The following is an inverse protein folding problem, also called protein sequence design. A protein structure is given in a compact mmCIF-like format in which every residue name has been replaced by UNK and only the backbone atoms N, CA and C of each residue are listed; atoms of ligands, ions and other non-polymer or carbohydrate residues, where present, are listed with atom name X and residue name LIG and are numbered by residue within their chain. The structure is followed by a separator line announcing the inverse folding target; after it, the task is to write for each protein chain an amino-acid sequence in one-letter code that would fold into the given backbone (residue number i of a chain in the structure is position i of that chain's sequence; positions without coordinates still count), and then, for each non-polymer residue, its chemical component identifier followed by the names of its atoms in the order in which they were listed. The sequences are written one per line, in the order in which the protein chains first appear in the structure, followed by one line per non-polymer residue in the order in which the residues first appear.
data_IF_013964024498
#
_entry.id   IF_013964024498
#
_cell.length_a   1.000
_cell.length_b   1.000
_cell.length_c   1.000
_cell.angle_alpha   90.00
_cell.angle_beta   90.00
_cell.angle_gamma   90.00
#
_symmetry.space_group_name_H-M   'P 1'
#
loop_
_entity.id
_entity.type
_entity.pdbx_description
1 polymer ?
#
# COMPACT_ATOMS: atom_id res chain seq x y z
N UNK A 1 46.92 -31.10 40.20
CA UNK A 1 46.61 -29.80 40.72
C UNK A 1 47.48 -28.97 39.52
N UNK A 2 47.94 -28.93 38.52
CA UNK A 2 48.31 -28.43 38.03
C UNK A 2 47.52 -28.50 36.57
N UNK A 3 46.99 -29.72 36.39
CA UNK A 3 45.88 -29.52 35.16
C UNK A 3 44.31 -28.97 35.86
N UNK A 4 43.96 -29.18 36.87
CA UNK A 4 42.59 -28.44 37.38
C UNK A 4 42.95 -26.93 36.68
N UNK A 5 44.06 -26.09 37.76
CA UNK A 5 43.97 -24.48 37.26
C UNK A 5 44.36 -24.41 35.87
N UNK A 6 44.88 -25.22 34.69
CA UNK A 6 44.34 -25.28 33.30
C UNK A 6 43.18 -25.12 32.90
N UNK A 7 42.53 -26.24 33.23
CA UNK A 7 40.90 -26.53 33.13
C UNK A 7 40.32 -25.05 33.65
N UNK A 8 40.49 -24.50 35.08
CA UNK A 8 39.83 -23.52 35.77
C UNK A 8 40.35 -22.22 34.73
N UNK A 9 41.07 -22.13 34.09
CA UNK A 9 41.64 -21.11 32.92
C UNK A 9 40.83 -20.85 31.67
N UNK A 10 40.65 -22.12 30.99
CA UNK A 10 39.96 -22.52 29.93
C UNK A 10 38.29 -21.78 30.32
N UNK A 11 38.13 -22.27 31.85
CA UNK A 11 36.53 -21.83 32.19
C UNK A 11 36.63 -20.38 32.31
N UNK A 12 37.16 -19.64 32.99
CA UNK A 12 37.22 -18.42 32.77
C UNK A 12 37.32 -17.50 31.48
N UNK A 13 38.05 -18.09 30.79
CA UNK A 13 38.27 -17.87 29.36
C UNK A 13 37.02 -17.85 28.62
N UNK A 14 36.27 -19.24 28.63
CA UNK A 14 34.89 -19.27 27.86
C UNK A 14 33.58 -18.66 28.71
N UNK A 15 33.86 -18.49 29.87
CA UNK A 15 32.32 -17.54 30.71
C UNK A 15 32.96 -16.16 30.63
N UNK A 16 33.86 -15.54 29.87
CA UNK A 16 34.18 -13.97 29.45
C UNK A 16 33.96 -13.73 27.79
N UNK A 17 34.07 -15.28 27.29
CA UNK A 17 33.60 -15.08 25.71
C UNK A 17 31.74 -15.05 25.82
N UNK A 18 31.55 -16.25 26.81
CA UNK A 18 30.12 -16.10 27.19
C UNK A 18 29.39 -14.64 27.58
N UNK A 19 29.70 -14.05 28.40
CA UNK A 19 29.69 -12.50 28.96
C UNK A 19 29.31 -11.92 27.83
N UNK A 20 30.59 -11.41 26.48
CA UNK A 20 30.91 -10.80 25.54
C UNK A 20 29.37 -11.12 24.64
N UNK A 21 29.00 -12.39 24.61
CA UNK A 21 27.99 -12.83 23.58
C UNK A 21 26.99 -12.73 24.17
N UNK A 22 26.59 -12.43 25.37
CA UNK A 22 25.27 -12.23 26.17
C UNK A 22 24.90 -10.56 26.49
N UNK A 23 25.81 -10.24 26.36
CA UNK A 23 26.00 -8.67 25.74
C UNK A 23 25.34 -7.80 24.82
N UNK A 24 26.12 -8.55 23.75
CA UNK A 24 25.76 -8.46 22.12
C UNK A 24 24.42 -8.91 21.75
N UNK A 25 24.23 -9.83 22.37
CA UNK A 25 22.61 -10.30 22.31
C UNK A 25 21.59 -9.68 22.55
N UNK A 26 21.97 -8.74 24.12
CA UNK A 26 21.08 -8.04 24.88
C UNK A 26 20.73 -7.05 23.49
N UNK A 27 21.86 -6.39 23.64
CA UNK A 27 22.25 -4.99 22.45
C UNK A 27 21.10 -5.56 21.28
N UNK A 28 20.70 -6.45 20.49
CA UNK A 28 20.43 -6.79 19.32
C UNK A 28 18.86 -7.22 19.51
N UNK A 29 18.36 -7.99 20.73
CA UNK A 29 17.10 -7.84 21.51
C UNK A 29 16.37 -6.32 21.34
N UNK A 30 17.28 -5.61 22.26
CA UNK A 30 16.72 -3.93 22.22
C UNK A 30 16.65 -3.71 21.07
N UNK A 31 17.40 -3.72 19.88
CA UNK A 31 17.83 -2.99 18.50
C UNK A 31 16.16 -3.60 17.78
N UNK A 32 16.04 -4.97 18.20
CA UNK A 32 15.01 -5.59 17.37
C UNK A 32 13.59 -5.25 18.27
N UNK A 33 13.40 -5.29 19.18
CA UNK A 33 12.14 -4.95 19.98
C UNK A 33 11.94 -3.46 19.47
N UNK A 34 12.62 -2.24 19.21
CA UNK A 34 12.63 -1.19 18.97
C UNK A 34 11.51 -1.16 17.53
N UNK A 35 12.54 -1.75 16.79
CA UNK A 35 12.26 -2.36 15.34
C UNK A 35 11.10 -2.81 14.87
N UNK A 36 10.37 -4.03 15.85
CA UNK A 36 8.93 -4.51 16.09
C UNK A 36 8.45 -3.35 16.55
N UNK A 37 8.10 -2.11 17.57
CA UNK A 37 7.15 -1.56 17.66
C UNK A 37 7.20 -0.55 16.53
N UNK A 38 8.16 0.20 15.64
CA UNK A 38 7.81 0.69 14.97
C UNK A 38 7.01 0.07 13.62
N UNK A 39 7.69 -0.99 13.40
CA UNK A 39 7.05 -2.04 12.35
C UNK A 39 5.07 -2.43 12.80
N UNK A 40 5.01 -2.48 13.92
CA UNK A 40 3.61 -2.32 14.84
C UNK A 40 2.74 -1.25 14.31
N UNK A 41 3.42 0.27 14.73
CA UNK A 41 2.67 1.27 14.27
C UNK A 41 2.46 1.43 13.30
N UNK A 42 3.58 1.37 12.48
CA UNK A 42 2.99 1.41 10.50
C UNK A 42 2.15 0.11 10.49
N UNK A 43 2.03 -0.83 10.62
CA UNK A 43 0.77 -1.84 10.46
C UNK A 43 -0.80 -1.47 11.27
N UNK A 44 -0.50 -0.60 12.32
CA UNK A 44 -1.73 -0.24 12.76
C UNK A 44 -2.07 1.22 11.62
N UNK A 45 -1.18 2.09 11.16
CA UNK A 45 -1.38 3.50 10.53
C UNK A 45 -2.06 2.61 9.27
N UNK A 46 -1.55 1.58 8.92
CA UNK A 46 -1.84 1.15 7.34
C UNK A 46 -3.04 0.59 7.70
N UNK A 47 -3.54 0.09 8.58
CA UNK A 47 -5.17 -0.78 8.67
C UNK A 47 -6.16 0.45 8.81
N UNK A 48 -5.58 1.92 9.06
CA UNK A 48 -6.39 2.98 9.61
C UNK A 48 -6.76 4.08 7.75
N UNK A 49 -5.49 3.31 7.38
CA UNK A 49 -5.52 3.91 5.63
C UNK A 49 -6.49 3.17 4.76
N UNK A 50 -6.21 1.74 4.88
CA UNK A 50 -7.44 1.04 4.35
C UNK A 50 -8.52 0.71 4.95
N UNK A 51 -8.91 1.43 6.34
CA UNK A 51 -10.22 2.30 6.30
C UNK A 51 -10.77 3.25 5.65
N UNK A 52 -9.96 4.01 5.69
CA UNK A 52 -10.41 5.90 4.88
C UNK A 52 -9.89 5.60 3.77
N UNK A 53 -9.64 4.68 2.96
CA UNK A 53 -9.41 3.98 1.36
C UNK A 53 -10.76 3.63 1.11
N UNK A 54 -11.58 2.58 1.92
CA UNK A 54 -12.71 1.83 1.81
C UNK A 54 -13.77 2.92 1.71
N UNK A 55 -14.19 3.94 2.59
CA UNK A 55 -14.69 5.07 2.36
C UNK A 55 -14.83 5.70 1.36
N UNK A 56 -13.88 6.32 0.70
CA UNK A 56 -13.58 6.87 -0.51
C UNK A 56 -13.86 6.33 -1.19
N UNK A 57 -13.46 5.32 -1.55
CA UNK A 57 -13.91 4.25 -2.53
C UNK A 57 -15.14 3.87 -2.71
N UNK A 58 -16.32 3.53 -1.57
CA UNK A 58 -17.51 3.83 -1.71
C UNK A 58 -18.10 5.31 -1.93
N UNK A 59 -17.95 6.30 -1.47
CA UNK A 59 -18.42 7.49 -2.00
C UNK A 59 -18.25 7.74 -3.71
N UNK A 60 -16.79 6.96 -3.69
CA UNK A 60 -16.67 7.53 -5.38
C UNK A 60 -17.60 6.28 -6.31
N UNK A 61 -17.89 5.40 -5.52
CA UNK A 61 -19.09 4.39 -6.61
C UNK A 61 -20.12 4.75 -6.48
N UNK A 62 -20.86 5.55 -5.33
CA UNK A 62 -21.64 6.54 -5.53
C UNK A 62 -21.89 7.92 -5.82
N UNK A 63 -20.73 8.20 -6.41
CA UNK A 63 -20.69 9.19 -7.35
C UNK A 63 -21.44 8.82 -8.41
N UNK A 64 -19.83 7.86 -8.90
CA UNK A 64 -19.91 7.61 -10.31
C UNK A 64 -21.86 7.15 -10.47
N UNK A 65 -21.99 6.03 -9.97
CA UNK A 65 -23.78 5.83 -10.23
C UNK A 65 -24.35 7.06 -10.56
N UNK A 66 -24.51 7.83 -9.53
CA UNK A 66 -25.66 8.81 -9.78
C UNK A 66 -24.54 10.04 -11.14
N UNK A 67 -23.82 10.12 -11.26
CA UNK A 67 -23.26 10.25 -12.89
C UNK A 67 -23.48 9.37 -13.89
N UNK A 68 -23.79 8.41 -13.57
CA UNK A 68 -24.68 7.59 -15.00
C UNK A 68 -25.61 7.63 -15.09
N UNK A 69 -27.01 7.70 -14.36
CA UNK A 69 -27.96 8.06 -14.04
C UNK A 69 -28.26 9.93 -14.57
N UNK A 70 -27.20 10.19 -14.40
CA UNK A 70 -27.69 11.67 -15.27
C UNK A 70 -27.21 12.18 -16.73
N UNK A 71 -25.97 10.57 -17.22
CA UNK A 71 -25.74 10.40 -18.45
C UNK A 71 -27.01 10.40 -18.99
N UNK A 72 -27.81 9.02 -18.59
CA UNK A 72 -28.84 8.18 -19.00
C UNK A 72 -29.93 9.21 -19.74
N UNK A 73 -30.12 10.47 -18.36
CA UNK A 73 -31.69 11.31 -18.34
C UNK A 73 -31.01 12.51 -19.29
N UNK A 74 -29.66 12.75 -19.78
CA UNK A 74 -29.43 13.47 -21.07
C UNK A 74 -29.94 12.77 -22.01
N UNK A 75 -29.25 11.26 -21.86
CA UNK A 75 -29.40 10.60 -23.61
C UNK A 75 -31.39 10.77 -23.68
N UNK A 76 -31.56 10.59 -22.75
CA UNK A 76 -33.31 10.50 -22.79
C UNK A 76 -34.07 12.16 -23.39
N UNK A 77 -32.97 13.08 -22.51
CA UNK A 77 -33.76 14.57 -23.41
C UNK A 77 -33.23 14.92 -24.47
N UNK A 78 -32.30 14.17 -25.24
CA UNK A 78 -31.70 14.60 -26.49
C UNK A 78 -32.75 13.71 -27.50
N UNK A 79 -33.12 12.41 -27.11
CA UNK A 79 -34.54 11.59 -27.92
C UNK A 79 -35.55 12.74 -28.42
N UNK A 80 -36.01 13.11 -26.71
CA UNK A 80 -37.44 13.96 -26.87
C UNK A 80 -36.94 14.72 -27.70
N UNK A 81 -35.75 15.96 -27.67
CA UNK A 81 -35.62 17.10 -28.52
C UNK A 81 -35.70 16.72 -29.81
N UNK A 82 -35.09 15.44 -30.50
CA UNK A 82 -34.96 15.12 -31.58
C UNK A 82 -36.50 15.02 -32.49
N UNK A 83 -37.21 14.09 -31.08
CA UNK A 83 -38.96 13.76 -31.38
C UNK A 83 -39.71 15.01 -31.68
N UNK A 84 -39.10 16.29 -31.18
CA UNK A 84 -40.31 17.60 -31.33
C UNK A 84 -39.47 18.29 -32.13
N UNK A 85 -38.52 18.37 -32.69
CA UNK A 85 -37.60 18.65 -33.79
C UNK A 85 -38.26 18.35 -35.30
N UNK A 86 -38.88 16.71 -35.33
CA UNK A 86 -38.99 16.31 -36.32
C UNK A 86 -40.52 16.76 -36.67
N UNK A 87 -40.85 16.56 -35.16
CA UNK A 87 -42.64 17.68 -35.42
C UNK A 87 -42.75 18.86 -36.11
N UNK A 88 -41.13 20.09 -35.39
CA UNK A 88 -41.19 21.13 -36.06
C UNK A 88 -41.27 21.03 -37.63
N UNK A 89 -40.51 20.02 -38.39
CA UNK A 89 -40.37 20.05 -39.86
C UNK A 89 -41.46 19.41 -40.55
N UNK A 90 -42.52 18.56 -39.70
CA UNK A 90 -43.42 18.25 -40.63
C UNK A 90 -44.65 19.76 -40.66
N UNK A 91 -44.41 20.44 -39.45
CA UNK A 91 -45.24 21.81 -39.47
C UNK A 91 -44.88 22.73 -40.55
N UNK A 92 -43.13 23.17 -40.92
CA UNK A 92 -42.87 23.48 -41.64
C UNK A 92 -43.48 23.25 -42.85
N UNK A 93 -42.98 21.72 -42.94
CA UNK A 93 -43.74 21.45 -44.40
C UNK A 93 -44.54 21.66 -45.24
N UNK A 94 -46.18 21.55 -43.85
CA UNK A 94 -47.12 22.29 -43.60
C UNK A 94 -47.52 23.31 -44.32
N UNK A 95 -46.66 24.91 -43.96
CA UNK A 95 -46.49 26.05 -43.91
C UNK A 95 -46.07 26.08 -45.55
N UNK A 96 -45.06 25.49 -45.75
CA UNK A 96 -43.98 25.56 -47.41
C UNK A 96 -45.50 25.26 -48.31
N UNK A 97 -46.24 24.16 -48.13
CA UNK A 97 -47.72 23.79 -48.85
C UNK A 97 -48.46 24.51 -49.30
N UNK A 98 -48.80 25.55 -48.20
CA UNK A 98 -49.99 26.57 -47.61
C UNK A 98 -49.51 27.52 -48.46
N UNK A 99 -48.39 28.34 -48.63
CA UNK A 99 -47.70 29.10 -49.28
C UNK A 99 -47.31 28.96 -50.38
N UNK A 100 -46.81 27.36 -51.22
CA UNK A 100 -46.82 27.01 -52.80
C UNK A 100 -48.75 27.00 -53.12
N UNK A 101 -49.15 26.95 -52.40
CA UNK A 101 -50.94 26.73 -52.50
C UNK A 101 -51.32 28.28 -52.79
N UNK A 102 -51.09 29.06 -51.53
CA UNK A 102 -51.38 30.79 -51.50
C UNK A 102 -50.34 31.37 -53.34
N UNK A 103 -49.41 31.38 -53.15
CA UNK A 103 -48.69 31.71 -54.85
C UNK A 103 -49.60 30.96 -56.27
N UNK A 104 -49.81 30.26 -56.10
CA UNK A 104 -50.67 29.70 -57.13
C UNK A 104 -52.08 30.26 -56.93
N UNK A 105 -52.85 30.55 -55.44
CA UNK A 105 -54.15 31.29 -55.72
C UNK A 105 -53.62 32.98 -56.13
N UNK A 106 -52.79 33.35 -55.82
CA UNK A 106 -52.57 34.42 -56.29
C UNK A 106 -51.56 34.77 -57.68
N UNK A 107 -51.62 33.96 -58.14
CA UNK A 107 -51.16 33.96 -59.73
C UNK A 107 -52.65 33.67 -60.08
N UNK A 108 -53.69 32.72 -60.11
CA UNK A 108 -54.70 33.16 -60.74
C UNK A 108 -55.41 34.21 -60.38
N UNK A 109 -55.51 34.62 -59.23
CA UNK A 109 -55.91 36.15 -58.89
C UNK A 109 -55.41 36.97 -59.98
N UNK A 110 -54.14 37.32 -60.44
CA UNK A 110 -53.33 38.41 -60.78
C UNK A 110 -53.60 37.99 -63.02
N UNK A 111 -53.80 36.86 -63.06
CA UNK A 111 -54.51 36.40 -64.50
C UNK A 111 -56.07 36.70 -64.15
N UNK A 112 -57.01 36.66 -63.65
CA UNK A 112 -58.21 37.51 -63.79
C UNK A 112 -58.09 38.77 -63.97
N UNK A 113 -57.67 39.36 -63.10
CA UNK A 113 -57.10 40.79 -62.86
C UNK A 113 -56.55 41.33 -64.00
N UNK A 114 -55.82 40.88 -64.90
CA UNK A 114 -55.40 41.29 -66.51
C UNK A 114 -56.23 40.79 -67.32
N UNK A 115 -57.24 39.88 -67.27
CA UNK A 115 -58.39 39.72 -68.01
C UNK A 115 -59.88 40.99 -67.96
N UNK A 116 -59.56 41.32 -66.76
CA UNK A 116 -60.55 42.52 -66.04
C UNK A 116 -60.29 43.90 -66.78
N UNK A 117 -59.13 44.40 -67.45
CA UNK A 117 -58.91 45.38 -68.20
C UNK A 117 -58.46 46.08 -67.06
N UNK A 118 -58.67 47.56 -67.24
CA UNK A 118 -58.65 48.93 -66.30
C UNK A 118 -59.50 48.81 -64.86
N UNK A 119 -60.89 47.52 -64.97
CA UNK A 119 -61.38 47.52 -63.89
C UNK A 119 -60.82 46.39 -62.93
N UNK A 120 -59.52 46.30 -63.03
CA UNK A 120 -58.97 45.18 -62.50
C UNK A 120 -57.47 45.42 -62.12
N UNK A 121 -56.97 46.61 -62.41
CA UNK A 121 -55.84 47.29 -61.97
C UNK A 121 -55.93 47.38 -60.39
N UNK A 122 -56.56 48.01 -59.47
CA UNK A 122 -56.32 47.35 -58.29
C UNK A 122 -56.06 46.14 -57.61
N UNK A 123 -56.82 45.02 -57.96
CA UNK A 123 -56.73 43.68 -57.59
C UNK A 123 -55.59 43.12 -58.59
N UNK A 124 -54.72 43.20 -59.79
CA UNK A 124 -53.61 43.00 -59.97
C UNK A 124 -52.24 43.03 -58.74
N UNK A 125 -52.38 44.26 -58.59
CA UNK A 125 -51.40 44.91 -57.68
C UNK A 125 -51.66 44.08 -55.90
N UNK A 126 -52.63 43.99 -55.09
CA UNK A 126 -52.95 43.00 -54.44
C UNK A 126 -52.43 41.45 -54.81
N UNK A 127 -52.57 41.01 -56.03
CA UNK A 127 -52.28 39.70 -56.16
C UNK A 127 -50.87 39.45 -56.18
N UNK A 128 -50.03 40.63 -56.77
CA UNK A 128 -48.94 40.72 -57.08
C UNK A 128 -48.19 40.66 -55.34
N UNK A 129 -48.70 41.25 -54.46
CA UNK A 129 -47.79 41.64 -52.91
C UNK A 129 -48.60 40.01 -52.33
N UNK A 130 -49.69 39.37 -52.65
CA UNK A 130 -49.65 38.27 -51.82
C UNK A 130 -49.08 37.17 -52.82
N UNK A 131 -48.46 37.25 -54.15
CA UNK A 131 -47.87 36.60 -54.32
C UNK A 131 -46.17 36.41 -53.84
N UNK A 132 -45.32 37.59 -53.67
CA UNK A 132 -44.50 38.30 -53.22
C UNK A 132 -44.22 37.78 -51.73
N UNK A 133 -45.44 37.81 -50.92
CA UNK A 133 -45.83 37.30 -49.44
C UNK A 133 -45.24 35.82 -49.53
N UNK A 134 -46.10 35.25 -50.39
CA UNK A 134 -46.22 33.70 -50.43
C UNK A 134 -44.96 33.24 -50.81
N UNK A 135 -44.12 34.00 -51.98
CA UNK A 135 -42.85 33.61 -52.12
C UNK A 135 -42.06 33.62 -51.04
N UNK A 136 -42.14 34.49 -50.04
CA UNK A 136 -40.96 35.25 -49.15
C UNK A 136 -41.42 34.14 -47.67
N UNK A 137 -42.66 33.21 -47.56
CA UNK A 137 -43.19 32.47 -46.16
C UNK A 137 -42.23 31.13 -47.16
N UNK A 138 -42.46 30.40 -48.49
CA UNK A 138 -41.49 29.68 -49.15
C UNK A 138 -39.94 29.54 -48.52
N UNK A 139 -39.89 30.76 -49.22
CA UNK A 139 -38.05 30.83 -48.71
C UNK A 139 -37.83 30.62 -47.57
N UNK A 140 -38.67 31.28 -46.28
CA UNK A 140 -38.70 31.12 -45.18
C UNK A 140 -38.91 29.86 -44.60
N UNK A 141 -39.49 29.04 -45.31
CA UNK A 141 -39.80 27.96 -44.32
C UNK A 141 -38.93 26.97 -45.00
N UNK A 142 -38.29 26.67 -46.17
CA UNK A 142 -36.91 26.43 -46.53
C UNK A 142 -35.64 26.34 -45.54
N UNK A 143 -35.82 27.50 -45.24
CA UNK A 143 -34.33 28.40 -44.15
C UNK A 143 -34.37 27.40 -42.76
N UNK A 144 -35.99 27.16 -42.16
CA UNK A 144 -36.27 26.72 -40.89
C UNK A 144 -35.82 25.22 -41.59
N UNK A 145 -36.11 24.47 -42.26
CA UNK A 145 -36.08 23.19 -42.73
C UNK A 145 -34.71 22.54 -42.75
N UNK A 146 -33.55 24.05 -42.76
CA UNK A 146 -32.18 23.43 -43.17
C UNK A 146 -31.74 23.77 -41.67
N UNK A 147 -32.34 25.16 -40.85
CA UNK A 147 -31.95 25.00 -39.43
C UNK A 147 -32.04 24.13 -39.01
N UNK A 148 -33.59 23.03 -38.40
CA UNK A 148 -33.38 21.78 -38.17
C UNK A 148 -33.08 20.87 -38.67
N UNK A 149 -32.51 20.48 -39.62
CA UNK A 149 -31.68 19.43 -40.21
C UNK A 149 -30.65 19.34 -39.28
N UNK A 150 -29.99 20.27 -39.32
CA UNK A 150 -28.60 20.77 -38.87
C UNK A 150 -28.77 20.72 -37.22
N UNK A 151 -30.01 20.76 -36.66
CA UNK A 151 -29.92 20.99 -35.19
C UNK A 151 -30.43 19.03 -34.71
N UNK A 152 -31.45 18.43 -35.98
CA UNK A 152 -31.54 16.98 -35.89
C UNK A 152 -29.86 16.74 -35.35
N UNK A 153 -29.04 17.04 -36.36
CA UNK A 153 -27.55 15.89 -36.35
C UNK A 153 -26.56 16.34 -35.13
N UNK A 154 -26.70 17.74 -34.70
CA UNK A 154 -26.06 18.01 -33.57
C UNK A 154 -26.79 17.08 -32.52
N UNK A 155 -27.90 16.92 -32.15
CA UNK A 155 -29.09 16.09 -31.27
C UNK A 155 -28.27 14.90 -31.50
N UNK A 156 -28.02 14.21 -32.49
CA UNK A 156 -27.56 12.71 -32.54
C UNK A 156 -26.21 12.66 -32.11
N UNK A 157 -25.30 13.88 -32.71
CA UNK A 157 -24.27 13.50 -32.27
C UNK A 157 -23.73 14.03 -30.39
N UNK A 158 -25.11 14.81 -29.94
CA UNK A 158 -24.64 15.30 -28.75
C UNK A 158 -25.09 13.99 -27.80
N UNK A 159 -25.65 13.00 -28.26
CA UNK A 159 -26.92 11.93 -27.77
C UNK A 159 -25.45 10.71 -28.09
N UNK A 160 -24.99 10.15 -28.90
CA UNK A 160 -23.75 9.43 -29.14
C UNK A 160 -22.94 9.93 -28.41
N UNK A 161 -22.47 10.91 -27.95
CA UNK A 161 -21.15 11.54 -26.79
C UNK A 161 -21.77 11.59 -25.40
N UNK A 162 -22.93 11.65 -25.27
CA UNK A 162 -23.40 10.99 -24.01
C UNK A 162 -23.59 9.67 -23.26
N UNK A 163 -23.99 8.50 -24.80
CA UNK A 163 -23.70 7.57 -24.41
C UNK A 163 -22.49 6.85 -24.52
N UNK A 164 -21.46 7.64 -24.84
CA UNK A 164 -20.20 7.43 -24.94
C UNK A 164 -19.43 7.96 -23.15
N UNK A 165 -19.81 8.42 -23.13
CA UNK A 165 -19.92 8.89 -21.64
C UNK A 165 -20.52 7.93 -20.14
N UNK A 166 -21.41 7.78 -20.57
CA UNK A 166 -22.27 7.05 -19.82
C UNK A 166 -21.53 5.25 -19.85
N UNK A 167 -21.16 4.79 -20.95
CA UNK A 167 -20.03 3.36 -20.97
C UNK A 167 -19.42 3.55 -20.60
N UNK A 168 -18.19 5.31 -20.07
CA UNK A 168 -17.04 5.43 -19.60
C UNK A 168 -17.48 5.56 -18.19
N UNK A 169 -18.70 5.61 -17.86
CA UNK A 169 -18.74 5.40 -15.85
C UNK A 169 -19.01 4.39 -15.58
N UNK A 170 -19.63 3.36 -16.33
CA UNK A 170 -19.47 1.99 -16.38
C UNK A 170 -18.09 1.45 -16.14
N UNK A 171 -16.83 1.58 -16.60
CA UNK A 171 -15.97 1.59 -16.92
C UNK A 171 -15.38 1.84 -15.63
N UNK A 172 -15.69 2.71 -15.26
CA UNK A 172 -14.98 3.84 -13.96
C UNK A 172 -15.66 2.41 -12.68
N UNK A 173 -16.53 2.36 -12.98
CA UNK A 173 -17.52 1.66 -11.88
C UNK A 173 -16.64 0.40 -11.67
N UNK A 174 -16.50 -0.78 -12.38
CA UNK A 174 -16.07 -1.86 -12.86
C UNK A 174 -14.67 -1.71 -11.99
N UNK A 175 -14.22 -0.21 -12.43
CA UNK A 175 -12.30 0.21 -11.62
C UNK A 175 -12.29 0.05 -10.42
N UNK A 176 -13.05 0.83 -9.93
CA UNK A 176 -13.49 1.11 -8.46
C UNK A 176 -13.56 -0.35 -7.76
N UNK A 177 -14.90 -1.20 -8.17
CA UNK A 177 -14.91 -2.53 -7.93
C UNK A 177 -13.60 -3.16 -7.48
N UNK A 178 -12.78 -3.50 -8.75
CA UNK A 178 -11.52 -3.69 -8.08
C UNK A 178 -10.68 -3.38 -7.73
N UNK A 179 -10.76 -1.92 -6.99
CA UNK A 179 -10.24 -1.15 -6.20
C UNK A 179 -10.70 -1.74 -4.91
N UNK A 180 -11.32 -1.61 -4.79
CA UNK A 180 -12.36 -2.26 -3.45
C UNK A 180 -12.15 -3.87 -2.70
N UNK A 181 -11.92 -4.56 -4.05
CA UNK A 181 -11.16 -6.09 -3.91
C UNK A 181 -9.89 -5.99 -3.26
N UNK A 182 -9.03 -5.22 -3.46
CA UNK A 182 -7.31 -5.00 -3.39
C UNK A 182 -7.64 -4.21 -1.89
N UNK A 183 -8.33 -3.49 -1.90
CA UNK A 183 -8.30 -3.04 -0.08
C UNK A 183 -8.75 -3.85 0.97
N UNK A 184 -9.50 -4.39 0.33
CA UNK A 184 -9.91 -6.12 1.28
C UNK A 184 -8.92 -6.96 1.27
N UNK A 185 -8.22 -7.19 0.58
CA UNK A 185 -7.27 -7.86 0.83
C UNK A 185 -5.80 -7.26 1.60
N UNK A 186 -5.99 -5.86 1.65
CA UNK A 186 -4.90 -5.42 1.88
C UNK A 186 -5.17 -5.13 3.54
N UNK A 187 -5.77 -5.17 3.61
CA UNK A 187 -7.33 -5.45 5.62
C UNK A 187 -6.77 -6.76 5.65
N UNK A 188 -7.09 -8.01 5.14
CA UNK A 188 -6.61 -9.08 5.60
C UNK A 188 -5.18 -9.26 5.75
N UNK A 189 -4.22 -9.07 4.95
CA UNK A 189 -2.65 -8.69 5.23
C UNK A 189 -2.46 -8.02 6.63
N UNK A 190 -2.75 -6.42 6.40
CA UNK A 190 -2.63 -6.17 7.98
C UNK A 190 -2.86 -6.54 8.97
N UNK A 191 -4.58 -7.59 9.04
CA UNK A 191 -4.62 -7.96 10.50
C UNK A 191 -3.98 -9.29 10.36
N UNK A 192 -3.35 -9.91 9.61
CA UNK A 192 -2.77 -11.28 9.77
C UNK A 192 -1.11 -10.66 10.24
N UNK A 193 -0.52 -10.02 8.93
CA UNK A 193 0.57 -8.76 10.34
C UNK A 193 0.29 -8.64 11.38
N UNK A 194 -0.48 -8.00 11.46
CA UNK A 194 -0.23 -7.44 13.15
C UNK A 194 -0.56 -8.55 14.76
N UNK A 195 -1.13 -9.79 14.01
CA UNK A 195 -1.16 -11.21 14.81
C UNK A 195 0.38 -11.97 14.86
N UNK A 196 1.18 -12.07 13.46
CA UNK A 196 2.29 -11.89 13.95
C UNK A 196 3.55 -11.20 14.25
N UNK A 197 2.91 -9.73 14.42
CA UNK A 197 4.36 -9.07 15.23
C UNK A 197 3.99 -9.66 16.40
N UNK A 198 2.57 -9.38 17.26
CA UNK A 198 2.21 -9.97 18.21
C UNK A 198 3.12 -10.78 18.70
N UNK A 199 2.90 -12.21 17.90
CA UNK A 199 4.30 -13.33 18.35
C UNK A 199 5.13 -13.11 18.20
N UNK A 200 5.99 -12.35 17.56
CA UNK A 200 7.34 -11.78 17.21
C UNK A 200 7.45 -11.11 18.64
N UNK A 201 6.53 -10.20 19.33
CA UNK A 201 6.95 -9.94 20.24
C UNK A 201 7.19 -10.39 21.53
N UNK A 202 6.41 -11.58 21.35
CA UNK A 202 6.47 -12.25 22.85
C UNK A 202 7.44 -13.55 22.59
N UNK A 203 7.87 -13.82 21.64
CA UNK A 203 9.43 -14.34 21.17
C UNK A 203 10.72 -13.82 21.70
N UNK A 204 10.39 -12.53 21.31
CA UNK A 204 11.28 -11.43 21.56
C UNK A 204 11.68 -11.05 23.16
N UNK A 205 10.44 -10.63 23.66
CA UNK A 205 10.20 -10.95 25.41
C UNK A 205 10.98 -12.16 26.50
N UNK A 206 10.28 -13.47 25.41
CA UNK A 206 11.00 -14.87 25.74
C UNK A 206 12.77 -15.16 26.08
N UNK A 207 13.32 -14.59 24.62
CA UNK A 207 14.45 -13.92 24.41
C UNK A 207 15.31 -13.46 25.43
N UNK A 208 14.71 -11.88 25.59
CA UNK A 208 15.02 -11.32 26.35
C UNK A 208 15.38 -11.88 28.16
N UNK A 209 14.61 -12.76 28.34
CA UNK A 209 14.31 -13.97 29.66
C UNK A 209 15.73 -14.44 29.89
N UNK A 210 15.51 -15.18 28.58
CA UNK A 210 16.98 -16.30 28.17
C UNK A 210 17.83 -15.42 28.24
N UNK A 211 18.14 -14.47 27.76
CA UNK A 211 20.06 -13.27 27.89
C UNK A 211 19.63 -12.83 29.09
N UNK A 212 18.75 -12.48 29.93
CA UNK A 212 19.05 -11.89 31.83
C UNK A 212 19.21 -13.46 32.35
N UNK A 213 18.94 -14.43 32.10
CA UNK A 213 19.23 -15.81 32.74
C UNK A 213 20.88 -16.23 32.80
N UNK A 214 21.14 -15.91 31.17
CA UNK A 214 22.24 -16.32 30.56
C UNK A 214 23.85 -15.30 31.47
N UNK A 215 22.76 -14.17 31.38
CA UNK A 215 23.83 -13.21 32.79
C UNK A 215 23.56 -13.82 33.53
N UNK A 216 23.00 -14.02 34.17
CA UNK A 216 23.48 -14.22 36.08
C UNK A 216 23.83 -15.79 36.41
N UNK A 217 23.78 -16.09 35.12
CA UNK A 217 24.62 -17.69 34.90
C UNK A 217 26.14 -17.48 35.15
N UNK A 218 26.69 -16.55 33.80
CA UNK A 218 27.85 -15.76 33.56
C UNK A 218 28.31 -15.56 35.06
N UNK A 219 27.77 -14.32 36.00
CA UNK A 219 28.08 -13.88 36.87
C UNK A 219 28.52 -15.51 38.02
N UNK A 220 27.62 -16.58 38.20
CA UNK A 220 27.42 -17.75 38.67
C UNK A 220 29.12 -18.18 38.52
N UNK A 221 29.14 -18.76 37.56
CA UNK A 221 29.90 -19.60 36.71
C UNK A 221 31.52 -18.60 36.95
N UNK A 222 31.36 -17.09 36.95
CA UNK A 222 32.75 -16.61 37.22
C UNK A 222 33.14 -16.74 39.02
N UNK A 223 32.15 -16.40 39.88
CA UNK A 223 32.42 -16.92 41.14
C UNK A 223 32.92 -18.14 41.31
N UNK A 224 31.95 -19.23 40.90
CA UNK A 224 32.63 -20.60 41.11
C UNK A 224 33.95 -21.05 40.92
N UNK A 225 34.30 -20.23 39.39
CA UNK A 225 35.93 -20.79 38.66
C UNK A 225 36.67 -19.54 39.72
N UNK A 226 36.35 -18.75 40.36
CA UNK A 226 37.71 -18.18 41.15
C UNK A 226 37.63 -18.76 42.62
N UNK A 227 36.38 -19.28 42.98
CA UNK A 227 36.45 -20.13 44.42
C UNK A 227 37.72 -21.58 44.29
N UNK A 228 37.18 -22.01 42.58
CA UNK A 228 38.00 -23.39 42.47
C UNK A 228 39.69 -23.02 42.61
N UNK A 229 39.42 -21.98 41.63
CA UNK A 229 41.15 -21.38 41.80
C UNK A 229 41.43 -21.22 42.90
N UNK A 230 40.93 -20.33 44.22
CA UNK A 230 41.80 -20.33 45.37
C UNK A 230 41.59 -21.66 45.96
N UNK A 231 41.28 -22.88 46.02
CA UNK A 231 41.01 -24.34 46.51
C UNK A 231 42.20 -24.31 46.09
N UNK A 232 42.59 -24.72 44.50
CA UNK A 232 43.39 -25.10 44.03
C UNK A 232 44.91 -24.90 44.53
N UNK A 233 44.93 -23.30 44.43
CA UNK A 233 46.26 -22.79 44.99
C UNK A 233 46.69 -23.26 46.64
N UNK A 234 45.73 -23.30 46.96
CA UNK A 234 45.80 -24.01 48.45
C UNK A 234 46.71 -25.44 48.73
N UNK A 235 45.82 -25.99 48.02
CA UNK A 235 45.91 -27.33 47.79
C UNK A 235 47.69 -27.34 47.02
N UNK A 236 47.82 -26.72 46.33
CA UNK A 236 49.14 -26.93 45.73
C UNK A 236 50.25 -25.97 46.68
N UNK A 237 50.00 -25.24 47.63
CA UNK A 237 51.12 -24.69 48.96
C UNK A 237 51.12 -25.71 50.13
N UNK A 238 49.88 -26.61 50.39
CA UNK A 238 49.82 -27.73 50.98
C UNK A 238 50.58 -28.77 50.16
N UNK A 239 50.52 -29.66 49.07
CA UNK A 239 51.48 -30.26 48.35
C UNK A 239 53.12 -30.09 48.61
N UNK A 240 53.49 -28.64 48.64
CA UNK A 240 54.68 -28.05 48.34
C UNK A 240 55.26 -28.21 49.60
N UNK A 241 54.29 -28.28 50.51
CA UNK A 241 55.04 -27.93 52.26
C UNK A 241 55.57 -29.37 52.17
N UNK A 242 54.68 -30.68 51.60
CA UNK A 242 55.09 -32.16 52.24
C UNK A 242 56.39 -32.40 51.24
N UNK A 243 56.26 -31.36 50.06
CA UNK A 243 57.82 -32.01 48.94
C UNK A 243 58.44 -31.65 49.79
N UNK A 244 58.95 -30.57 50.30
CA UNK A 244 60.30 -29.90 51.22
C UNK A 244 60.19 -30.63 52.44
N UNK A 245 59.49 -31.19 53.02
CA UNK A 245 59.54 -32.23 54.33
C UNK A 245 60.20 -33.41 53.90
N UNK A 246 60.04 -34.47 52.42
CA UNK A 246 60.63 -35.35 51.93
C UNK A 246 61.74 -34.90 51.53
N UNK A 247 61.96 -33.64 50.87
CA UNK A 247 63.51 -33.58 50.12
C UNK A 247 64.50 -33.64 51.64
N UNK A 248 63.96 -33.10 52.50
CA UNK A 248 64.96 -32.51 53.84
C UNK A 248 65.08 -33.71 54.57
N UNK A 249 64.32 -34.99 54.16
CA UNK A 249 64.59 -36.43 55.17
C UNK A 249 65.22 -36.59 54.35
N UNK A 250 65.09 -37.04 52.94
CA UNK A 250 66.07 -37.54 51.92
C UNK A 250 67.41 -36.99 51.82
N UNK A 251 67.84 -35.39 52.12
CA UNK A 251 69.34 -34.94 52.30
C UNK A 251 69.90 -35.97 53.84
N UNK A 252 68.98 -35.86 54.89
CA UNK A 252 69.23 -35.73 55.97
C UNK A 252 69.92 -37.48 56.02
N UNK A 253 69.28 -38.42 55.62
CA UNK A 253 69.85 -39.33 55.23
C UNK A 253 71.13 -40.10 54.54
N UNK A 254 70.91 -39.17 53.17
CA UNK A 254 72.29 -39.03 52.42
C UNK A 254 73.66 -38.37 53.14
N UNK A 255 73.39 -37.73 54.20
CA UNK A 255 74.72 -37.54 55.20
C UNK A 255 74.88 -37.99 56.03
N UNK A 256 74.01 -38.60 56.41
CA UNK A 256 74.09 -39.35 57.68
C UNK A 256 75.28 -41.23 57.03
N UNK A 257 74.90 -41.13 55.69
CA UNK A 257 75.06 -42.40 55.19
C UNK A 257 76.21 -42.21 54.45
N UNK A 258 77.31 -41.05 54.12
CA UNK A 258 78.49 -40.10 53.58
C UNK A 258 79.44 -39.71 54.66
N UNK A 259 78.26 -39.87 55.77
CA UNK A 259 79.22 -39.45 57.60
C UNK A 259 79.84 -41.07 58.24
N UNK A 260 79.36 -42.16 57.85
CA UNK A 260 79.67 -43.63 58.30
C UNK A 260 80.66 -43.89 57.39
N UNK A 261 80.70 -43.47 55.86
CA UNK A 261 81.78 -43.92 55.50
C UNK A 261 83.19 -42.83 55.18
N UNK A 262 82.88 -42.07 55.55
CA UNK A 262 84.09 -41.48 56.05
C UNK A 262 85.10 -41.36 57.80
N UNK A 263 84.43 -42.39 58.09
CA UNK A 263 84.43 -43.17 59.75
C UNK A 263 85.46 -44.27 59.57
N UNK A 264 85.29 -45.08 58.42
CA UNK A 264 85.58 -46.59 57.88
C UNK A 264 86.88 -46.37 57.13
N UNK A 265 87.51 -44.77 56.48
CA UNK A 265 88.72 -45.12 55.62
C UNK A 265 89.62 -44.08 56.61
N UNK A 266 89.07 -44.40 57.47
CA UNK A 266 90.75 -43.71 58.63
C UNK A 266 91.12 -44.69 59.27
N UNK A 267 90.86 -45.88 59.01
CA UNK A 267 91.57 -46.91 60.23
C UNK A 267 92.90 -47.63 59.23
N UNK A 268 92.95 -47.85 57.83
CA UNK A 268 93.87 -48.06 57.15
C UNK A 268 95.10 -47.13 57.03
N UNK A 269 95.48 -46.52 57.82
CA UNK A 269 97.15 -46.00 57.54
C UNK A 269 98.07 -45.80 58.94
N UNK A 270 98.10 -47.20 58.94
CA UNK A 270 99.42 -47.37 60.21
C UNK A 270 99.97 -48.93 60.24
N UNK A 271 101.12 -48.97 58.78
CA UNK A 271 102.03 -49.85 59.24
C UNK A 271 103.12 -49.20 57.76
#
# INVERSE_FOLDING_TARGET
TNHSLSGIGKLSSGNNELAARTEEQASALEETASSMEEISSTVKQNTENVANAASIVLSATNLSRNCGEEVNDVVRLMKDISEYSNKIFEITDVIDSIAFQTNILALNASVEAARAGEQGRGFAVVSGEVRELAQKCTDSAKNIKILIDNTVQKISSGSDMAEKAGNSMLNVVNSIEKINNIISEISIASSEQSKGIEQICTAVNEMDVVTQKNSNLVEQCAKQASSIEMDANELLKMVEHFKTDYVISLTHEKNKHNNTQKVFNNEDNWS
#
